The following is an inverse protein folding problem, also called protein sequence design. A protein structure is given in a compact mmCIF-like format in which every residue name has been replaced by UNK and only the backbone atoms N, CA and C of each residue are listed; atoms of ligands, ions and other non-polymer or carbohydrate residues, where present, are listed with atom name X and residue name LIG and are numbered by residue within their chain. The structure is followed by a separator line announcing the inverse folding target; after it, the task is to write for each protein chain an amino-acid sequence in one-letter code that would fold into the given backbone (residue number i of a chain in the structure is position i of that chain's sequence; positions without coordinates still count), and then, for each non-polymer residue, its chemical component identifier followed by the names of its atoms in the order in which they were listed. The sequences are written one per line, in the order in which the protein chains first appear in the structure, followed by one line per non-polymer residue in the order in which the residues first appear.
data_IF_474755430271
#
_entry.id   IF_474755430271
#
_cell.length_a   1.000
_cell.length_b   1.000
_cell.length_c   1.000
_cell.angle_alpha   90.00
_cell.angle_beta   90.00
_cell.angle_gamma   90.00
#
_symmetry.space_group_name_H-M   'P 1'
#
loop_
_entity.id
_entity.type
_entity.pdbx_description
1 polymer ?
#
# COMPACT_ATOMS: atom_id res chain seq x y z
N UNK A 1 10.53 -2.97 -15.23
CA UNK A 1 10.38 -2.12 -13.71
C UNK A 1 8.85 -1.32 -14.54
N UNK A 2 8.05 -0.36 -13.62
CA UNK A 2 6.71 0.32 -14.03
C UNK A 2 6.75 1.47 -13.09
N UNK A 3 6.50 2.60 -13.26
CA UNK A 3 6.09 3.29 -12.56
C UNK A 3 4.74 3.73 -12.30
N UNK A 4 4.34 3.98 -11.45
CA UNK A 4 2.30 3.94 -11.00
C UNK A 4 2.67 5.48 -9.76
N UNK A 5 1.68 6.30 -10.47
CA UNK A 5 1.18 7.31 -9.26
C UNK A 5 -0.01 7.24 -8.99
N UNK A 6 -0.53 7.58 -8.14
CA UNK A 6 -2.27 7.71 -7.68
C UNK A 6 -3.01 7.94 -8.98
N UNK A 7 -2.34 8.60 -9.44
CA UNK A 7 -3.60 9.31 -11.05
C UNK A 7 -3.11 8.35 -12.16
N UNK A 8 -2.07 7.36 -11.86
CA UNK A 8 -2.83 6.30 -12.89
C UNK A 8 -0.80 5.68 -13.53
N UNK A 9 -0.69 4.98 -14.22
CA UNK A 9 0.82 4.46 -14.90
C UNK A 9 1.48 5.55 -15.33
N UNK A 10 3.06 5.50 -15.52
CA UNK A 10 3.64 6.52 -16.41
C UNK A 10 4.39 6.20 -17.32
N UNK A 11 3.67 6.32 -18.23
CA UNK A 11 4.04 5.99 -19.40
C UNK A 11 5.58 6.39 -20.28
N UNK A 12 6.09 7.40 -19.87
CA UNK A 12 7.29 7.43 -20.84
C UNK A 12 8.59 6.89 -20.05
N UNK A 13 9.50 6.77 -20.60
CA UNK A 13 10.88 6.05 -20.16
C UNK A 13 11.16 6.39 -18.90
N UNK A 14 11.74 5.34 -18.51
CA UNK A 14 12.18 5.96 -17.08
C UNK A 14 13.68 5.91 -16.92
N UNK A 15 14.05 7.41 -17.09
CA UNK A 15 15.23 8.52 -16.95
C UNK A 15 14.92 8.83 -15.41
N UNK A 16 16.07 9.40 -14.86
CA UNK A 16 16.40 10.36 -14.08
C UNK A 16 15.38 11.63 -13.97
N UNK A 17 15.28 12.09 -15.30
CA UNK A 17 14.52 13.53 -15.22
C UNK A 17 13.09 13.26 -15.10
N UNK A 18 12.60 11.82 -16.05
CA UNK A 18 11.20 11.68 -15.76
C UNK A 18 10.77 10.80 -14.56
N UNK A 19 11.64 10.24 -13.87
CA UNK A 19 11.48 10.04 -12.43
C UNK A 19 10.99 11.40 -11.30
N UNK A 20 11.74 12.17 -11.66
CA UNK A 20 11.56 13.84 -10.84
C UNK A 20 10.30 14.55 -11.43
N UNK A 21 10.63 14.48 -12.69
CA UNK A 21 9.29 15.13 -13.12
C UNK A 21 7.94 14.41 -12.75
N UNK A 22 7.95 12.88 -12.71
CA UNK A 22 6.56 12.02 -11.98
C UNK A 22 6.65 12.44 -10.51
N UNK A 23 7.42 12.13 -9.75
CA UNK A 23 7.41 12.40 -8.43
C UNK A 23 7.12 13.78 -7.89
N UNK A 24 7.06 15.04 -8.97
CA UNK A 24 7.28 16.21 -8.74
C UNK A 24 5.77 16.73 -9.06
N UNK A 25 4.66 15.06 -9.45
CA UNK A 25 3.20 15.99 -8.90
C UNK A 25 2.77 15.26 -7.90
N UNK A 26 3.74 14.75 -6.60
CA UNK A 26 3.26 14.60 -5.57
C UNK A 26 2.64 15.52 -4.47
N UNK A 27 1.48 15.75 -4.64
CA UNK A 27 1.20 17.15 -4.16
C UNK A 27 0.30 16.85 -2.41
N UNK A 28 0.41 15.79 -2.12
CA UNK A 28 -1.00 15.02 -1.19
C UNK A 28 -2.47 15.02 -1.42
N UNK A 29 -2.99 15.52 -2.26
CA UNK A 29 -3.90 16.02 -2.34
C UNK A 29 -4.32 15.33 -3.57
N UNK A 30 -4.39 15.95 -5.23
CA UNK A 30 -4.65 14.71 -6.06
C UNK A 30 -3.49 13.52 -6.73
N UNK A 31 -2.49 13.56 -5.62
CA UNK A 31 -1.50 12.35 -6.02
C UNK A 31 -0.48 12.50 -4.64
N UNK A 32 -0.97 11.49 -4.07
CA UNK A 32 -0.48 11.14 -2.68
C UNK A 32 0.85 10.24 -2.57
N UNK A 33 0.89 9.57 -3.72
CA UNK A 33 1.90 7.99 -3.52
C UNK A 33 2.31 8.02 -5.05
N UNK A 34 3.55 7.53 -5.02
CA UNK A 34 3.87 7.16 -6.24
C UNK A 34 5.06 5.04 -5.94
N UNK A 35 4.53 4.51 -6.77
CA UNK A 35 4.93 2.98 -6.86
C UNK A 35 5.97 3.23 -8.06
N UNK A 36 7.47 2.22 -7.58
CA UNK A 36 8.57 2.14 -8.79
C UNK A 36 8.52 0.56 -8.63
N UNK A 37 8.19 -0.49 -9.52
CA UNK A 37 8.08 -1.73 -9.32
C UNK A 37 9.25 -2.18 -9.98
N UNK A 38 10.24 -3.34 -9.49
CA UNK A 38 10.71 -4.37 -10.80
C UNK A 38 10.16 -5.42 -11.03
N UNK A 39 9.17 -6.03 -10.12
CA UNK A 39 8.42 -7.09 -10.25
C UNK A 39 6.89 -7.12 -9.44
N UNK A 40 5.82 -7.67 -9.79
CA UNK A 40 4.65 -7.53 -8.60
C UNK A 40 5.16 -7.81 -6.89
N UNK A 41 6.10 -8.06 -6.72
CA UNK A 41 6.52 -8.50 -4.96
C UNK A 41 7.75 -7.46 -4.63
N UNK A 42 8.10 -7.17 -5.56
CA UNK A 42 9.44 -6.03 -5.53
C UNK A 42 9.88 -4.68 -6.00
N UNK A 43 9.50 -4.04 -4.74
CA UNK A 43 8.99 -2.43 -5.22
C UNK A 43 9.56 -1.48 -4.33
N UNK A 44 10.08 -0.20 -4.86
CA UNK A 44 9.90 0.99 -4.03
C UNK A 44 9.34 1.84 -4.02
N UNK A 45 8.56 2.44 -3.11
CA UNK A 45 7.11 3.27 -2.55
C UNK A 45 7.43 4.48 -1.90
N UNK A 46 6.48 5.42 -2.00
CA UNK A 46 6.49 6.67 -1.16
C UNK A 46 5.25 6.91 -0.95
N UNK A 47 4.89 7.48 0.01
CA UNK A 47 3.59 8.61 0.46
C UNK A 47 3.45 9.69 1.05
N UNK A 48 3.13 10.73 0.69
CA UNK A 48 3.36 11.72 1.83
C UNK A 48 2.48 12.99 0.31
N UNK A 49 3.49 14.63 1.29
CA UNK A 49 3.13 15.39 0.49
C UNK A 49 4.41 16.29 0.98
N UNK A 50 4.73 17.61 -0.19
CA UNK A 50 6.08 18.09 -0.17
C UNK A 50 5.34 19.25 0.75
N UNK A 51 4.27 19.35 1.50
CA UNK A 51 4.20 20.14 2.88
C UNK A 51 4.32 19.03 4.41
N UNK A 52 4.44 18.20 4.17
CA UNK A 52 4.12 17.35 5.46
C UNK A 52 5.31 16.57 4.99
N UNK A 53 6.16 16.09 4.44
CA UNK A 53 7.18 15.55 4.13
C UNK A 53 6.32 13.89 3.35
N UNK A 54 6.89 12.90 3.33
CA UNK A 54 7.32 11.76 2.68
C UNK A 54 7.82 10.49 3.49
N UNK A 55 6.85 9.78 3.26
CA UNK A 55 7.40 8.18 4.18
C UNK A 55 8.52 7.39 2.77
N UNK A 56 9.05 6.33 2.79
CA UNK A 56 9.40 5.83 1.93
C UNK A 56 9.06 4.05 2.25
N UNK A 57 8.34 3.03 1.54
CA UNK A 57 8.43 1.77 1.67
C UNK A 57 9.01 0.90 0.72
N UNK A 58 9.34 -0.39 0.94
CA UNK A 58 10.35 -1.28 0.23
C UNK A 58 9.60 -2.45 0.25
N UNK A 59 9.25 -3.61 -0.29
CA UNK A 59 9.59 -4.89 -0.79
C UNK A 59 10.33 -5.67 -1.39
N UNK A 60 11.12 -6.71 -0.88
CA UNK A 60 12.03 -7.64 -1.92
C UNK A 60 11.32 -9.10 -1.65
N UNK A 61 10.46 -9.80 -2.71
CA UNK A 61 10.31 -10.81 -2.64
C UNK A 61 8.96 -11.39 -2.45
N UNK A 62 8.80 -10.96 -1.11
CA UNK A 62 7.64 -11.49 -0.25
C UNK A 62 7.27 -10.21 1.15
N UNK A 63 6.11 -10.58 1.20
CA UNK A 63 5.29 -9.06 2.39
C UNK A 63 6.10 -9.70 4.00
N UNK A 64 6.85 -10.95 3.84
CA UNK A 64 7.73 -11.04 4.91
C UNK A 64 9.19 -9.88 4.55
N UNK A 65 9.17 -9.54 3.66
CA UNK A 65 10.45 -8.62 3.36
C UNK A 65 9.91 -6.87 3.40
N UNK A 66 9.07 -6.43 3.44
CA UNK A 66 8.26 -5.13 3.59
C UNK A 66 8.83 -4.25 5.00
N UNK A 67 9.20 -3.13 4.04
CA UNK A 67 9.86 -2.46 5.16
C UNK A 67 9.39 -0.93 5.08
N UNK A 68 9.06 -0.36 6.07
CA UNK A 68 8.90 1.48 6.33
C UNK A 68 10.23 2.35 6.65
N UNK A 69 11.04 3.62 6.14
CA UNK A 69 11.13 4.44 6.53
C UNK A 69 11.04 4.77 8.00
N UNK A 70 11.98 4.95 8.99
CA UNK A 70 11.34 5.63 10.26
C UNK A 70 11.17 7.23 9.91
N UNK A 71 11.53 7.95 9.29
CA UNK A 71 11.71 9.20 9.00
C UNK A 71 9.84 9.44 8.50
N UNK A 72 9.42 10.29 8.65
CA UNK A 72 8.54 10.61 7.98
C UNK A 72 8.15 11.89 7.59
N UNK A 73 8.87 12.54 7.36
CA UNK A 73 9.39 13.81 6.50
C UNK A 73 10.40 14.18 5.72
N UNK A 74 10.95 12.90 5.12
CA UNK A 74 11.92 12.81 3.84
C UNK A 74 10.93 14.27 2.44
N UNK A 75 11.96 15.16 2.52
CA UNK A 75 11.79 15.58 1.39
C UNK A 75 11.65 15.22 -0.10
N UNK A 76 11.17 15.78 -0.55
CA UNK A 76 10.72 15.10 -2.57
C UNK A 76 12.59 15.18 -3.13
N UNK A 77 13.13 15.75 -2.52
CA UNK A 77 14.29 15.99 -3.42
C UNK A 77 15.33 13.91 -2.85
N UNK A 78 15.13 13.83 -1.86
CA UNK A 78 15.11 13.00 -0.98
C UNK A 78 14.75 11.61 -1.51
N UNK A 79 13.38 11.60 -1.82
CA UNK A 79 12.55 10.76 -2.56
C UNK A 79 12.91 10.39 -4.12
N UNK A 80 12.98 11.31 -5.14
CA UNK A 80 13.93 11.64 -5.94
C UNK A 80 15.21 11.05 -6.00
N UNK A 81 16.35 11.27 -5.39
CA UNK A 81 17.49 10.37 -5.51
C UNK A 81 17.13 9.20 -4.95
N UNK A 82 16.33 8.53 -3.79
CA UNK A 82 16.26 7.02 -3.77
C UNK A 82 15.71 6.33 -5.31
N UNK A 83 14.60 6.84 -5.72
CA UNK A 83 13.99 6.35 -6.72
C UNK A 83 14.76 6.08 -8.09
N UNK A 84 15.69 7.23 -8.03
CA UNK A 84 16.70 6.91 -9.64
C UNK A 84 17.74 6.05 -8.84
N UNK A 85 18.12 6.08 -7.89
CA UNK A 85 18.97 5.01 -7.34
C UNK A 85 18.20 3.62 -7.53
N UNK A 86 17.45 3.88 -7.23
CA UNK A 86 16.40 2.12 -7.09
C UNK A 86 16.41 1.72 -8.95
N UNK A 87 15.71 2.74 -9.48
CA UNK A 87 15.79 2.36 -11.34
C UNK A 87 17.16 1.97 -11.74
N UNK A 88 18.52 2.51 -11.32
CA UNK A 88 19.74 2.21 -11.79
C UNK A 88 20.45 0.62 -11.07
N UNK A 89 19.63 0.14 -10.36
CA UNK A 89 19.49 -0.64 -9.47
C UNK A 89 21.07 -1.10 -8.71
N UNK A 90 21.22 0.56 -8.25
CA UNK A 90 21.84 1.02 -7.30
C UNK A 90 21.39 0.98 -5.89
N UNK A 91 22.12 -0.48 -5.22
CA UNK A 91 21.31 -0.96 -3.69
C UNK A 91 21.91 0.47 -2.50
N UNK A 92 22.40 1.47 -3.11
CA UNK A 92 22.85 2.48 -1.46
C UNK A 92 21.80 3.50 -1.09
N UNK A 93 20.44 3.61 -1.83
CA UNK A 93 19.82 3.86 -1.50
C UNK A 93 19.08 3.25 0.14
N UNK A 94 19.19 1.75 -0.10
CA UNK A 94 18.74 1.51 1.38
C UNK A 94 19.68 1.86 2.40
N UNK A 95 20.86 2.27 2.20
CA UNK A 95 21.78 2.93 3.33
C UNK A 95 21.71 3.93 4.03
N UNK A 96 20.66 4.70 3.26
CA UNK A 96 20.54 6.53 3.61
C UNK A 96 19.59 6.65 3.96
N UNK A 97 18.84 5.44 4.44
CA UNK A 97 17.67 5.59 5.71
C UNK A 97 17.51 4.18 6.69
N UNK A 98 17.04 4.61 7.64
CA UNK A 98 16.72 3.83 9.08
C UNK A 98 15.48 3.15 8.25
N UNK A 99 15.27 1.50 8.62
CA UNK A 99 13.98 0.98 8.32
C UNK A 99 13.26 -0.12 9.08
N UNK A 100 12.20 0.23 9.31
CA UNK A 100 11.70 -0.66 10.00
C UNK A 100 11.15 -1.76 9.15
N UNK A 101 11.27 -3.19 9.76
CA UNK A 101 10.35 -3.97 9.32
C UNK A 101 9.03 -4.18 9.38
N UNK A 102 7.91 -4.07 8.74
CA UNK A 102 6.75 -3.97 8.63
C UNK A 102 6.26 -5.99 9.32
N UNK A 103 4.82 -5.56 9.77
CA UNK A 103 4.62 -6.60 10.34
C UNK A 103 3.63 -7.38 9.04
N UNK A 104 3.33 -7.96 8.46
CA UNK A 104 2.35 -8.62 7.38
C UNK A 104 1.38 -8.18 8.35
N UNK A 105 0.17 -7.98 7.39
CA UNK A 105 -1.18 -7.73 7.53
C UNK A 105 -2.40 -9.30 7.26
N UNK A 106 -2.01 -9.93 8.59
CA UNK A 106 -2.25 -11.34 8.72
C UNK A 106 -3.81 -10.62 9.18
N UNK A 107 -4.74 -10.81 8.19
CA UNK A 107 -6.28 -10.77 8.04
C UNK A 107 -7.09 -11.79 9.81
N UNK A 108 -6.65 -11.45 10.62
CA UNK A 108 -7.42 -12.87 11.69
C UNK A 108 -8.83 -12.95 11.01
N UNK A 109 -8.89 -13.85 10.62
CA UNK A 109 -10.45 -14.64 10.29
C UNK A 109 -11.21 -13.86 11.18
N UNK A 110 -12.49 -13.22 10.89
CA UNK A 110 -13.56 -12.79 11.56
C UNK A 110 -14.16 -13.75 13.10
N UNK A 111 -13.42 -13.65 13.67
CA UNK A 111 -13.57 -15.07 15.39
C UNK A 111 -15.34 -14.96 15.10
N UNK A 112 -15.76 -15.83 15.20
CA UNK A 112 -17.08 -15.78 15.15
C UNK A 112 -17.69 -15.30 16.56
N UNK A 113 -18.04 -14.43 15.66
CA UNK A 113 -19.19 -13.81 17.55
C UNK A 113 -20.12 -14.63 17.76
N UNK A 114 -20.23 -15.00 19.36
CA UNK A 114 -20.93 -15.84 19.70
C UNK A 114 -22.47 -15.47 19.42
N UNK A 115 -23.27 -15.02 18.11
CA UNK A 115 -23.95 -14.44 18.84
C UNK A 115 -24.92 -14.43 17.12
N UNK A 116 -24.73 -15.97 16.91
CA UNK A 116 -26.14 -16.52 15.66
C UNK A 116 -26.57 -17.95 16.21
N UNK A 117 -27.34 -17.67 17.69
CA UNK A 117 -28.36 -19.08 17.58
C UNK A 117 -29.71 -18.16 17.75
N UNK A 118 -29.70 -17.00 17.90
CA UNK A 118 -30.83 -16.15 18.52
C UNK A 118 -31.93 -16.12 16.82
N UNK A 119 -31.15 -15.94 16.15
CA UNK A 119 -32.12 -15.53 14.80
C UNK A 119 -32.32 -17.03 14.31
N UNK A 120 -31.94 -17.95 14.10
CA UNK A 120 -32.42 -19.26 13.52
C UNK A 120 -33.76 -19.63 14.19
N UNK A 121 -34.11 -19.26 15.56
CA UNK A 121 -35.18 -20.44 16.03
C UNK A 121 -36.32 -19.50 16.02
N UNK A 122 -36.43 -18.16 15.72
CA UNK A 122 -37.14 -16.87 14.93
C UNK A 122 -38.12 -17.36 13.50
N UNK A 123 -36.75 -17.81 12.62
CA UNK A 123 -37.18 -18.27 11.15
C UNK A 123 -38.26 -19.64 11.16
N UNK A 124 -37.73 -20.47 12.03
CA UNK A 124 -38.69 -21.52 12.27
C UNK A 124 -39.55 -21.80 12.94
N UNK A 125 -39.52 -20.72 13.93
CA UNK A 125 -41.17 -20.82 13.98
C UNK A 125 -41.97 -19.90 13.40
N UNK A 126 -41.69 -19.13 12.64
CA UNK A 126 -42.68 -18.21 11.53
C UNK A 126 -42.76 -19.27 10.53
N UNK A 127 -42.23 -20.62 9.61
CA UNK A 127 -42.48 -21.14 9.06
C UNK A 127 -43.74 -22.30 9.91
N UNK A 128 -43.16 -22.94 10.89
CA UNK A 128 -44.23 -23.72 11.70
C UNK A 128 -45.73 -22.61 11.93
N UNK A 129 -45.84 -21.47 12.46
CA UNK A 129 -46.93 -20.71 12.49
C UNK A 129 -47.68 -20.76 10.99
N UNK A 130 -46.98 -20.17 10.10
CA UNK A 130 -47.28 -20.87 8.47
C UNK A 130 -48.09 -21.42 7.64
N UNK A 131 -47.38 -22.95 8.07
CA UNK A 131 -47.78 -24.00 7.93
C UNK A 131 -49.21 -24.53 8.97
N UNK A 132 -49.14 -23.44 9.69
CA UNK A 132 -50.67 -24.39 10.80
C UNK A 132 -51.94 -23.40 10.21
N UNK A 133 -52.19 -22.11 9.53
CA UNK A 133 -52.83 -21.61 9.16
C UNK A 133 -53.20 -21.51 7.66
N UNK A 134 -52.92 -22.93 7.03
CA UNK A 134 -53.72 -23.64 5.15
C UNK A 134 -54.08 -24.89 5.56
N UNK A 135 -54.80 -25.10 6.56
CA UNK A 135 -55.64 -26.44 6.85
C UNK A 135 -56.73 -25.98 6.73
#
# INVERSE_FOLDING_TARGET
MKLELETGPWNEALTDDSIAVALGRLDGDQCSYAILDHTEDTYLQTCGSPESGFVLEYQVDDLDHHYQSLRQDIPLTEVVTAFQKYARGDASWQRDYEWRKMEPMVLKPPQPRKVFFGIMVVLVALVAVLRCFRE
#
